data_IF_714543373076
#
_entry.id   IF_714543373076
#
_cell.length_a   1.000
_cell.length_b   1.000
_cell.length_c   1.000
_cell.angle_alpha   90.00
_cell.angle_beta   90.00
_cell.angle_gamma   90.00
#
_symmetry.space_group_name_H-M   'P 1'
#
loop_
_entity.id
_entity.type
_entity.pdbx_description
1 polymer ?
#
# COMPACT_ATOMS: atom_id res chain seq x y z
N UNK A 1 5.04 -19.10 4.64
CA UNK A 1 5.34 -17.42 5.00
C UNK A 1 3.57 -16.85 5.02
N UNK A 2 3.79 -15.96 6.16
CA UNK A 2 2.39 -15.08 6.43
C UNK A 2 3.06 -13.61 5.70
N UNK A 3 1.66 -13.51 5.11
CA UNK A 3 1.99 -11.61 4.90
C UNK A 3 0.58 -10.90 5.38
N UNK A 4 0.80 -9.73 6.29
CA UNK A 4 -0.05 -9.03 7.07
C UNK A 4 0.07 -7.95 5.92
N UNK A 5 -1.25 -7.52 5.66
CA UNK A 5 -1.51 -6.56 4.42
C UNK A 5 -2.96 -5.62 4.33
N UNK A 6 -3.09 -5.04 3.87
CA UNK A 6 -4.36 -3.87 3.31
C UNK A 6 -4.49 -4.23 2.11
N UNK A 7 -5.56 -4.30 1.78
CA UNK A 7 -6.20 -4.69 0.45
C UNK A 7 -5.83 -3.92 -0.82
N UNK A 8 -6.03 -2.37 -0.13
CA UNK A 8 -5.86 -1.52 -1.13
C UNK A 8 -4.40 -1.07 -0.82
N UNK A 9 -2.96 -1.73 -0.55
CA UNK A 9 -2.36 -1.10 -0.04
C UNK A 9 -1.73 -1.52 -1.46
N UNK A 10 -0.80 -0.56 -2.62
CA UNK A 10 0.32 -0.97 -3.54
C UNK A 10 1.79 -1.64 -3.56
N UNK A 11 2.11 -1.49 -1.90
CA UNK A 11 3.50 -1.99 -1.73
C UNK A 11 3.16 -3.34 -1.23
N UNK A 12 1.93 -4.02 -0.59
CA UNK A 12 1.38 -5.46 -0.12
C UNK A 12 1.26 -6.15 -1.87
N UNK A 13 0.37 -5.11 -2.43
CA UNK A 13 0.10 -6.32 -3.71
C UNK A 13 1.47 -6.29 -4.85
N UNK A 14 2.70 -5.54 -4.36
CA UNK A 14 4.08 -6.16 -5.16
C UNK A 14 4.33 -7.41 -4.63
N UNK A 15 4.24 -7.68 -3.14
CA UNK A 15 4.42 -8.86 -2.39
C UNK A 15 3.66 -9.84 -3.14
N UNK A 16 2.77 -9.79 -3.18
CA UNK A 16 1.23 -10.71 -3.75
C UNK A 16 1.82 -11.06 -5.30
N UNK A 17 1.82 -10.17 -6.15
CA UNK A 17 2.46 -10.21 -7.44
C UNK A 17 3.47 -11.58 -7.83
N UNK A 18 4.38 -11.10 -7.17
CA UNK A 18 5.86 -11.99 -7.04
C UNK A 18 5.31 -13.46 -6.74
N UNK A 19 4.91 -13.38 -5.53
CA UNK A 19 4.52 -15.07 -4.82
C UNK A 19 3.90 -15.60 -5.76
N UNK A 20 2.69 -14.94 -6.36
CA UNK A 20 1.76 -15.17 -7.45
C UNK A 20 2.63 -15.87 -9.07
N UNK A 21 3.23 -15.22 -9.07
CA UNK A 21 4.33 -15.41 -10.27
C UNK A 21 5.52 -16.22 -10.66
N UNK A 22 5.41 -16.89 -8.73
CA UNK A 22 5.98 -17.70 -8.18
C UNK A 22 5.35 -19.22 -8.25
N UNK A 23 4.00 -19.12 -8.18
CA UNK A 23 2.91 -20.05 -8.13
C UNK A 23 3.07 -20.64 -6.46
N UNK A 24 3.89 -19.74 -5.43
CA UNK A 24 3.72 -19.71 -3.88
C UNK A 24 2.63 -19.60 -3.44
N UNK A 25 1.84 -19.83 -2.66
CA UNK A 25 1.09 -19.83 -1.47
C UNK A 25 1.42 -19.09 -0.50
N UNK A 26 0.84 -17.74 -0.37
CA UNK A 26 1.40 -16.72 1.40
C UNK A 26 -0.10 -16.69 1.96
N UNK A 27 0.10 -17.47 3.15
CA UNK A 27 -0.74 -16.82 4.50
C UNK A 27 -1.16 -15.57 4.26
N UNK A 28 -2.09 -14.97 3.72
CA UNK A 28 -3.03 -13.80 3.87
C UNK A 28 -3.30 -13.47 5.40
N UNK A 29 -3.08 -12.67 6.10
CA UNK A 29 -3.69 -11.54 7.14
C UNK A 29 -4.03 -10.51 7.11
N UNK A 30 -5.59 -10.12 6.41
CA UNK A 30 -5.86 -8.63 6.59
C UNK A 30 -5.58 -8.23 8.39
N UNK A 31 -5.03 -7.07 7.87
CA UNK A 31 -5.10 -6.11 9.65
C UNK A 31 -5.53 -4.74 9.14
N UNK A 32 -6.78 -4.60 10.35
CA UNK A 32 -7.62 -3.37 10.59
C UNK A 32 -6.70 -2.05 10.55
N UNK A 33 -7.25 -0.64 10.18
CA UNK A 33 -6.65 0.11 10.00
C UNK A 33 -6.22 1.04 11.06
N UNK A 34 -7.03 0.58 11.99
CA UNK A 34 -7.00 1.49 13.35
C UNK A 34 -5.90 0.30 14.15
N UNK A 35 -6.09 -1.03 13.80
CA UNK A 35 -5.46 -2.01 14.86
C UNK A 35 -3.66 -1.82 14.37
N UNK A 36 -3.02 -1.51 15.75
CA UNK A 36 -1.94 -1.65 15.69
C UNK A 36 -0.47 -2.25 16.19
N UNK A 37 -1.21 -3.21 17.01
CA UNK A 37 -0.45 -4.20 18.27
C UNK A 37 -0.06 -5.06 17.57
N UNK A 38 -0.39 -5.84 16.28
CA UNK A 38 0.34 -7.28 15.84
C UNK A 38 1.68 -6.48 14.60
N UNK A 39 0.85 -5.41 14.85
CA UNK A 39 2.44 -4.60 13.38
C UNK A 39 3.76 -4.12 14.36
N UNK A 40 3.04 -3.72 16.22
CA UNK A 40 4.17 -3.44 17.02
C UNK A 40 4.47 -4.39 17.29
N UNK A 41 3.98 -5.20 17.62
CA UNK A 41 5.18 -6.29 18.18
C UNK A 41 5.55 -7.27 17.80
N UNK A 42 5.40 -6.79 15.86
CA UNK A 42 6.08 -8.00 14.89
C UNK A 42 7.79 -6.79 14.78
N UNK A 43 7.23 -5.83 14.73
CA UNK A 43 8.34 -4.88 13.60
C UNK A 43 8.53 -3.54 14.40
N UNK A 44 7.96 -3.14 15.71
CA UNK A 44 8.00 -2.01 16.34
C UNK A 44 7.77 -0.66 16.08
N UNK A 45 6.78 -0.90 14.58
CA UNK A 45 5.66 0.18 14.09
C UNK A 45 4.84 0.02 13.15
N UNK A 46 4.01 0.87 13.18
CA UNK A 46 2.78 0.64 12.67
C UNK A 46 2.85 0.54 11.04
N UNK A 47 3.31 -0.64 9.98
CA UNK A 47 3.30 -0.43 8.61
C UNK A 47 2.93 -2.15 8.42
N UNK A 48 2.53 -1.87 6.93
CA UNK A 48 2.43 -3.08 5.49
C UNK A 48 2.71 -2.48 4.61
N UNK A 49 3.43 -3.84 4.03
CA UNK A 49 3.76 -5.14 4.41
C UNK A 49 4.26 -5.61 5.19
N UNK A 50 4.32 -6.54 5.92
CA UNK A 50 5.28 -7.69 6.85
C UNK A 50 4.61 -9.23 6.74
N UNK A 51 6.28 -9.32 5.61
CA UNK A 51 6.37 -10.89 5.96
C UNK A 51 7.32 -11.13 7.00
N UNK A 52 6.39 -12.46 7.48
CA UNK A 52 6.69 -13.33 8.63
C UNK A 52 7.44 -14.63 7.77
N UNK A 53 8.56 -14.81 7.69
CA UNK A 53 9.43 -15.96 7.03
C UNK A 53 9.31 -17.11 7.83
N UNK A 54 9.30 -18.54 7.11
CA UNK A 54 9.08 -19.74 7.64
C UNK A 54 9.94 -20.08 9.38
N UNK A 55 10.99 -19.24 9.35
CA UNK A 55 12.15 -18.99 10.63
C UNK A 55 11.34 -18.35 11.10
N UNK A 56 9.95 -17.59 11.12
CA UNK A 56 9.75 -16.97 12.18
C UNK A 56 10.46 -15.10 12.26
N UNK A 57 10.89 -15.05 11.36
CA UNK A 57 11.43 -13.40 11.43
C UNK A 57 11.05 -12.66 10.22
N UNK A 58 10.61 -11.61 10.99
CA UNK A 58 9.32 -10.08 10.39
C UNK A 58 10.65 -10.09 8.90
N UNK A 59 9.94 -9.11 7.71
CA UNK A 59 10.05 -8.50 6.97
C UNK A 59 9.48 -7.25 6.84
N UNK A 60 10.29 -6.14 6.95
CA UNK A 60 9.68 -4.87 6.12
C UNK A 60 10.26 -4.62 4.55
N UNK A 61 9.73 -3.73 4.17
CA UNK A 61 10.48 -3.22 2.81
C UNK A 61 9.73 -3.90 1.80
N UNK A 62 9.17 -3.67 1.07
CA UNK A 62 8.31 -4.37 -0.31
C UNK A 62 8.89 -5.04 -1.13
N UNK A 63 10.01 -4.24 -1.39
CA UNK A 63 11.03 -4.52 -2.42
C UNK A 63 12.04 -5.57 -2.13
N UNK A 64 12.65 -5.57 -0.98
CA UNK A 64 13.74 -6.68 -0.18
C UNK A 64 12.53 -7.90 -0.26
N UNK A 65 11.30 -7.99 0.02
CA UNK A 65 10.34 -8.82 0.24
C UNK A 65 10.37 -9.72 -0.92
N UNK A 66 9.83 -8.87 -1.78
CA UNK A 66 10.05 -9.10 -3.71
C UNK A 66 10.93 -9.69 -4.26
N UNK A 67 12.53 -9.32 -3.76
CA UNK A 67 13.69 -10.14 -3.96
C UNK A 67 13.91 -11.41 -3.38
N UNK A 68 13.52 -11.34 -1.76
CA UNK A 68 13.82 -12.35 -1.04
C UNK A 68 13.05 -13.89 -1.71
N UNK A 69 11.42 -13.45 -2.16
CA UNK A 69 10.97 -14.58 -2.75
C UNK A 69 11.30 -14.74 -4.22
N UNK A 70 11.63 -13.81 -4.64
CA UNK A 70 11.97 -13.93 -6.08
C UNK A 70 13.35 -15.31 -5.92
N UNK A 71 14.08 -15.00 -4.74
CA UNK A 71 15.23 -16.63 -4.67
C UNK A 71 14.78 -17.33 -4.30
N UNK A 72 13.86 -17.11 -3.44
CA UNK A 72 13.60 -18.60 -3.03
C UNK A 72 13.38 -20.12 -4.24
N UNK A 73 13.54 -19.44 -5.30
CA UNK A 73 13.69 -20.71 -6.12
C UNK A 73 14.15 -20.29 -8.17
N UNK A 74 14.06 -20.99 -8.53
CA UNK A 74 14.58 -19.92 -10.31
C UNK A 74 13.76 -18.61 -10.49
N UNK A 75 14.89 -17.63 -10.27
CA UNK A 75 14.20 -16.12 -11.06
C UNK A 75 13.16 -15.76 -12.09
N UNK A 76 12.63 -15.68 -11.45
CA UNK A 76 11.69 -15.09 -12.24
C UNK A 76 11.65 -13.56 -12.59
N UNK A 77 12.18 -12.54 -11.81
CA UNK A 77 12.21 -11.02 -12.32
C UNK A 77 13.72 -10.93 -12.85
N UNK A 78 13.81 -11.29 -14.48
CA UNK A 78 15.13 -11.07 -14.33
C UNK A 78 15.34 -10.36 -15.69
N UNK A 79 14.78 -9.70 -15.63
CA UNK A 79 14.45 -8.07 -16.74
C UNK A 79 15.06 -7.27 -16.56
N UNK A 80 15.80 -6.19 -17.35
CA UNK A 80 17.45 -5.39 -16.87
C UNK A 80 16.09 -4.52 -16.15
N UNK A 81 17.32 -3.46 -15.34
CA UNK A 81 16.78 -1.90 -14.91
C UNK A 81 16.26 -1.49 -15.44
N UNK A 82 14.83 -0.42 -15.13
CA UNK A 82 14.62 0.32 -15.93
C UNK A 82 14.02 1.67 -14.90
N UNK A 83 15.44 2.54 -14.68
CA UNK A 83 15.09 3.71 -14.18
C UNK A 83 13.72 4.80 -14.27
N UNK A 84 13.18 4.52 -15.43
CA UNK A 84 12.25 5.56 -16.39
C UNK A 84 11.57 5.04 -15.51
N UNK A 85 11.13 3.82 -15.29
CA UNK A 85 9.78 3.53 -14.40
C UNK A 85 9.73 3.65 -12.76
N UNK A 86 10.73 3.49 -12.40
CA UNK A 86 11.63 3.88 -11.01
C UNK A 86 11.01 5.49 -10.77
N UNK A 87 11.75 6.39 -11.61
CA UNK A 87 11.24 7.79 -11.88
C UNK A 87 9.50 8.03 -12.08
N UNK A 88 9.10 7.49 -12.70
CA UNK A 88 7.62 7.38 -13.00
C UNK A 88 7.05 7.23 -11.87
N UNK A 89 7.03 5.83 -10.97
CA UNK A 89 6.95 5.44 -9.89
C UNK A 89 6.84 6.41 -8.77
N UNK A 90 7.28 7.47 -8.60
CA UNK A 90 7.69 8.58 -7.94
C UNK A 90 6.76 10.06 -7.88
N UNK A 91 6.81 9.91 -9.05
CA UNK A 91 5.38 10.94 -9.89
C UNK A 91 4.53 10.72 -9.52
N UNK A 92 3.84 9.43 -9.65
CA UNK A 92 2.30 9.27 -9.71
C UNK A 92 1.53 8.92 -8.58
N UNK A 93 2.08 8.05 -7.63
CA UNK A 93 1.43 8.11 -6.17
C UNK A 93 0.87 9.54 -4.95
N UNK A 94 1.34 10.65 -5.62
CA UNK A 94 0.46 12.26 -5.33
C UNK A 94 -0.56 12.03 -6.02
N UNK A 95 -0.83 11.80 -7.24
CA UNK A 95 -1.98 12.32 -8.16
C UNK A 95 -2.68 11.56 -7.86
N UNK A 96 -2.51 10.04 -7.73
CA UNK A 96 -3.27 8.86 -7.77
C UNK A 96 -4.04 9.05 -6.10
N UNK A 97 -3.55 9.05 -5.57
CA UNK A 97 -3.54 9.40 -3.89
C UNK A 97 -5.07 10.45 -4.13
N UNK A 98 -5.25 11.64 -4.32
CA UNK A 98 -6.27 12.31 -4.54
C UNK A 98 -7.62 11.42 -5.53
N UNK A 99 -7.55 10.62 -6.13
CA UNK A 99 -8.05 9.76 -6.87
C UNK A 99 -8.68 8.37 -6.32
N UNK A 100 -7.85 8.06 -5.38
CA UNK A 100 -7.79 6.64 -4.51
C UNK A 100 -8.27 6.43 -3.10
N UNK A 101 -7.88 7.36 -2.50
CA UNK A 101 -7.83 7.33 -1.16
C UNK A 101 -9.44 8.17 -0.78
N UNK A 102 -10.26 8.85 -1.25
CA UNK A 102 -11.58 9.08 -0.75
C UNK A 102 -12.09 8.04 -1.50
N UNK A 103 -11.78 7.38 -2.18
CA UNK A 103 -12.87 5.76 -2.77
C UNK A 103 -12.55 4.93 -1.96
N UNK A 104 -11.98 4.27 -1.25
CA UNK A 104 -11.26 2.90 -1.02
C UNK A 104 -12.37 2.81 0.17
N UNK A 105 -12.63 3.80 1.23
CA UNK A 105 -13.84 3.63 2.14
C UNK A 105 -15.57 3.06 2.00
N UNK A 106 -15.10 2.95 0.77
CA UNK A 106 -16.50 2.53 -0.55
C UNK A 106 -16.95 1.61 -0.78
N UNK A 107 -15.64 0.63 -0.88
CA UNK A 107 -15.17 -0.70 -1.25
C UNK A 107 -15.68 -1.66 -0.52
N UNK A 108 -15.98 -1.37 0.98
CA UNK A 108 -15.85 -2.82 1.53
C UNK A 108 -14.44 -3.36 1.85
N UNK A 109 -13.58 -2.96 1.81
CA UNK A 109 -12.58 -3.45 2.06
C UNK A 109 -12.36 -4.74 3.56
N UNK A 110 -11.51 -5.28 3.52
CA UNK A 110 -11.42 -5.86 5.31
C UNK A 110 -10.59 -5.32 6.18
N UNK A 111 -9.75 -4.60 5.90
CA UNK A 111 -9.20 -3.11 6.58
C UNK A 111 -10.15 -2.07 7.08
N UNK A 112 -11.79 -2.02 6.32
CA UNK A 112 -12.30 -1.17 7.23
C UNK A 112 -13.29 -2.09 7.45
N UNK A 113 -13.21 -3.13 7.57
CA UNK A 113 -14.52 -3.86 8.89
C UNK A 113 -15.53 -3.41 9.97
N UNK A 114 -15.00 -2.54 10.38
CA UNK A 114 -15.19 -1.55 11.72
C UNK A 114 -15.25 -0.34 11.69
N UNK A 115 -16.61 0.43 11.97
CA UNK A 115 -16.20 1.87 12.16
C UNK A 115 -15.10 2.13 12.48
N UNK A 116 -14.47 2.30 13.62
CA UNK A 116 -13.10 2.73 14.19
C UNK A 116 -12.06 2.61 13.04
N UNK A 117 -12.20 1.80 12.34
CA UNK A 117 -10.99 1.23 11.23
C UNK A 117 -11.12 2.42 10.27
N UNK A 118 -12.43 2.76 9.86
CA UNK A 118 -12.62 3.10 8.33
C UNK A 118 -12.72 5.20 8.88
N UNK A 119 -12.72 5.41 10.47
CA UNK A 119 -12.90 6.45 11.25
C UNK A 119 -11.47 6.89 11.18
N UNK A 120 -10.80 5.90 11.41
CA UNK A 120 -9.04 6.22 11.65
C UNK A 120 -8.51 6.41 10.41
N UNK A 121 -8.70 5.72 9.08
CA UNK A 121 -8.66 5.87 7.92
C UNK A 121 -8.90 7.36 7.16
N UNK A 122 -10.15 7.81 7.56
CA UNK A 122 -11.18 8.58 6.65
C UNK A 122 -10.02 10.26 7.55
N UNK A 123 -9.91 10.16 8.68
CA UNK A 123 -9.04 11.35 9.44
C UNK A 123 -7.86 11.47 9.36
N UNK A 124 -6.94 10.51 9.30
CA UNK A 124 -5.78 10.15 8.74
C UNK A 124 -5.25 10.98 7.65
N UNK A 125 -6.19 10.15 6.63
CA UNK A 125 -6.35 10.41 4.74
C UNK A 125 -6.73 11.85 4.45
N UNK A 126 -7.80 12.27 5.26
CA UNK A 126 -8.28 14.05 5.24
C UNK A 126 -7.62 14.94 5.48
N UNK A 127 -6.58 14.51 6.41
CA UNK A 127 -5.85 15.57 7.23
C UNK A 127 -4.88 15.49 5.66
N UNK A 128 -4.49 14.32 4.83
CA UNK A 128 -3.51 14.93 4.26
C UNK A 128 -3.44 15.74 3.22
N UNK A 129 -4.84 15.11 2.29
CA UNK A 129 -5.71 15.34 0.72
C UNK A 129 -6.58 16.24 0.82
N UNK A 130 -7.33 16.74 2.25
CA UNK A 130 -8.81 17.17 1.93
C UNK A 130 -10.01 16.28 2.19
N UNK A 131 -10.91 17.15 1.87
CA UNK A 131 -12.31 16.46 2.01
C UNK A 131 -12.49 15.77 1.07
N UNK A 132 -13.01 14.53 1.27
CA UNK A 132 -13.44 13.45 0.28
C UNK A 132 -14.15 13.41 -0.15
N UNK A 133 -15.50 14.39 -0.37
CA UNK A 133 -16.54 14.20 -1.24
C UNK A 133 -16.22 15.23 -2.52
N UNK A 134 -15.75 16.40 -1.45
CA UNK A 134 -15.34 17.13 -2.52
C UNK A 134 -14.23 16.84 -3.49
N UNK A 135 -13.80 16.00 -3.33
CA UNK A 135 -12.48 15.64 -4.28
C UNK A 135 -12.91 14.38 -4.80
N UNK A 136 -13.83 14.03 -4.48
CA UNK A 136 -14.70 12.50 -5.41
C UNK A 136 -15.98 13.50 -6.44
N UNK A 137 -16.17 14.37 -6.17
CA UNK A 137 -17.07 15.45 -6.93
C UNK A 137 -16.09 16.08 -8.46
N UNK A 138 -15.20 17.02 -7.46
CA UNK A 138 -14.89 17.64 -8.95
C UNK A 138 -13.72 16.44 -9.18
N UNK A 139 -12.83 15.48 -9.35
CA UNK A 139 -12.36 14.18 -9.92
C UNK A 139 -13.56 13.73 -11.03
N UNK A 140 -14.64 13.91 -10.90
CA UNK A 140 -15.61 13.55 -12.05
C UNK A 140 -15.28 15.00 -13.26
N UNK A 141 -14.87 15.97 -13.30
CA UNK A 141 -14.65 17.21 -14.05
C UNK A 141 -13.66 17.38 -14.25
N UNK A 142 -12.54 17.16 -13.88
CA UNK A 142 -11.50 17.11 -13.99
C UNK A 142 -10.57 16.17 -15.15
N UNK A 143 -10.58 17.40 -16.07
CA UNK A 143 -9.09 15.98 -17.42
C UNK A 143 -7.86 16.31 -16.15
N UNK A 144 -7.49 15.54 -16.57
CA UNK A 144 -5.89 14.57 -15.83
C UNK A 144 -4.96 15.77 -15.86
N UNK A 145 -5.50 16.84 -16.69
CA UNK A 145 -4.26 18.28 -17.16
C UNK A 145 -3.59 18.61 -15.74
N UNK A 146 -2.13 18.40 -15.57
CA UNK A 146 -1.84 18.83 -14.46
C UNK A 146 -1.09 20.31 -14.15
N UNK A 147 -2.65 20.74 -13.71
CA UNK A 147 -2.23 22.15 -13.00
C UNK A 147 -2.73 22.43 -11.71
N UNK A 148 -2.63 21.83 -10.99
CA UNK A 148 -2.64 21.88 -9.43
C UNK A 148 -1.71 22.42 -8.52
N UNK A 149 -1.44 23.63 -8.63
CA UNK A 149 -0.13 23.87 -7.39
C UNK A 149 -1.05 23.32 -6.14
N UNK A 150 -1.04 22.44 -6.18
CA UNK A 150 -0.71 21.57 -4.21
C UNK A 150 0.48 21.50 -3.86
N UNK A 151 0.89 22.52 -2.79
CA UNK A 151 2.43 22.27 -2.38
C UNK A 151 2.51 20.89 -1.13
N UNK A 152 3.02 20.01 -1.73
CA UNK A 152 3.14 18.81 -0.63
C UNK A 152 4.37 19.14 0.53
N UNK A 153 3.80 18.90 1.30
CA UNK A 153 5.19 19.22 2.36
C UNK A 153 5.09 18.44 3.03
N UNK A 154 5.31 17.08 3.11
CA UNK A 154 5.12 15.99 3.89
C UNK A 154 5.83 14.80 3.62
N UNK A 155 6.75 13.76 4.31
CA UNK A 155 6.76 12.53 4.02
C UNK A 155 5.93 11.48 3.92
N UNK A 156 5.44 11.31 2.72
CA UNK A 156 5.01 10.01 2.35
C UNK A 156 5.09 9.06 2.76
N UNK A 157 4.45 8.15 3.76
CA UNK A 157 4.30 7.13 4.61
C UNK A 157 3.00 6.26 3.73
N UNK A 158 3.58 5.69 2.90
CA UNK A 158 2.66 5.10 1.44
C UNK A 158 2.08 3.99 2.29
N UNK A 159 1.65 3.85 3.74
CA UNK A 159 0.37 2.86 4.21
C UNK A 159 0.31 3.17 5.53
#
# INVERSE_FOLDING_TARGET
MRLYLFEHCSLCFRVRMVAALKRMHLQETFVLEDYSETMMSLVGKRAVPILVKDDGQPMLESMEMVRYIDQLSDAVLTGPERPEIAAWAERVPPKTALLSWPRYPLLGLPEFATIAALDHYNLRKRKAIGDFVELRANSAAAPLNGSSKTRWSGSFIIC
#
